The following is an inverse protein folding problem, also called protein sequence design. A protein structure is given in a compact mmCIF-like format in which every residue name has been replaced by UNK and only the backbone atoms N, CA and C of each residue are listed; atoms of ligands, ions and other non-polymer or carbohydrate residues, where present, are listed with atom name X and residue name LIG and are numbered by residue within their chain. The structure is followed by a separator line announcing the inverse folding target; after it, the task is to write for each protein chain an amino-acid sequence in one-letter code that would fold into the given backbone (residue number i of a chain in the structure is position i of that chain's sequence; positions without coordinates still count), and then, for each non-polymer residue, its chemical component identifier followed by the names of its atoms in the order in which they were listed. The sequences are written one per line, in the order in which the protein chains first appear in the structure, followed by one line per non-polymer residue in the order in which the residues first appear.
data_IF_317824881401
#
_entry.id   IF_317824881401
#
_cell.length_a   1.000
_cell.length_b   1.000
_cell.length_c   1.000
_cell.angle_alpha   90.00
_cell.angle_beta   90.00
_cell.angle_gamma   90.00
#
_symmetry.space_group_name_H-M   'P 1'
#
loop_
_entity.id
_entity.type
_entity.pdbx_description
1 polymer ?
#
# COMPACT_ATOMS: atom_id res chain seq x y z
N UNK A 1 3.94 -1.74 -13.86
CA UNK A 1 3.41 -2.18 -12.81
C UNK A 1 3.28 -0.70 -11.76
N UNK A 2 2.05 -0.62 -12.03
CA UNK A 2 1.42 1.12 -10.80
C UNK A 2 1.42 0.58 -9.63
N UNK A 3 2.11 1.60 -8.97
CA UNK A 3 1.52 1.51 -7.09
C UNK A 3 1.37 2.91 -6.67
N UNK A 4 0.90 2.36 -5.87
CA UNK A 4 -0.10 3.82 -5.00
C UNK A 4 0.49 3.55 -3.73
N UNK A 5 0.87 4.57 -3.42
CA UNK A 5 1.60 5.01 -1.76
C UNK A 5 0.77 6.19 -1.15
N UNK A 6 0.65 5.69 -0.19
CA UNK A 6 -0.65 6.66 0.67
C UNK A 6 -0.10 6.60 2.12
N UNK A 7 0.32 7.98 2.04
CA UNK A 7 1.13 8.48 3.44
C UNK A 7 0.79 10.14 3.97
N UNK A 8 0.45 10.55 5.35
CA UNK A 8 0.28 11.92 5.42
C UNK A 8 1.77 12.92 5.30
N UNK A 9 2.80 11.94 5.55
CA UNK A 9 3.93 12.29 5.81
C UNK A 9 4.91 12.01 4.70
N UNK A 10 5.54 13.28 4.16
CA UNK A 10 5.60 13.02 3.11
C UNK A 10 7.21 12.72 3.01
N UNK A 11 7.96 12.80 4.38
CA UNK A 11 9.46 11.91 4.74
C UNK A 11 9.34 10.20 4.50
N UNK A 12 7.88 9.84 4.57
CA UNK A 12 6.86 8.16 4.71
C UNK A 12 7.06 8.24 2.94
N UNK A 13 6.75 9.00 2.67
CA UNK A 13 6.11 8.54 1.21
C UNK A 13 7.55 8.65 0.35
N UNK A 14 8.27 9.23 0.68
CA UNK A 14 9.77 9.56 0.14
C UNK A 14 10.77 8.36 0.05
N UNK A 15 10.96 7.68 1.54
CA UNK A 15 11.06 7.02 1.53
C UNK A 15 10.72 5.39 0.86
N UNK A 16 9.56 4.80 0.92
CA UNK A 16 8.98 4.12 0.58
C UNK A 16 9.38 4.11 -1.29
N UNK A 17 8.99 5.48 -1.35
CA UNK A 17 9.48 5.51 -2.98
C UNK A 17 10.79 4.96 -3.46
N UNK A 18 12.17 5.36 -2.52
CA UNK A 18 12.96 4.73 -2.49
C UNK A 18 13.60 3.60 -2.29
N UNK A 19 12.92 2.53 -1.74
CA UNK A 19 12.85 1.40 -1.65
C UNK A 19 12.33 0.72 -3.01
N UNK A 20 11.79 1.23 -3.15
CA UNK A 20 10.70 0.85 -4.82
C UNK A 20 11.87 0.90 -6.00
N UNK A 21 12.31 2.08 -5.43
CA UNK A 21 13.29 2.48 -6.63
C UNK A 21 14.40 1.52 -6.69
N UNK A 22 14.99 1.23 -5.86
CA UNK A 22 16.00 -0.03 -5.08
C UNK A 22 15.41 -0.96 -5.44
N UNK A 23 14.25 -1.52 -5.64
CA UNK A 23 13.51 -3.16 -5.60
C UNK A 23 13.89 -3.34 -7.42
N UNK A 24 13.79 -1.65 -8.09
CA UNK A 24 13.93 -1.98 -9.87
C UNK A 24 12.69 -1.29 -10.30
N UNK A 25 11.73 -0.74 -9.25
CA UNK A 25 10.61 0.00 -10.16
C UNK A 25 11.31 1.14 -10.46
N UNK A 26 9.99 1.46 -12.03
CA UNK A 26 10.30 2.54 -12.71
C UNK A 26 9.32 3.78 -11.45
N UNK A 27 10.35 4.60 -11.73
CA UNK A 27 9.58 5.91 -10.61
C UNK A 27 8.27 6.49 -11.16
N UNK A 28 8.24 6.82 -12.75
CA UNK A 28 7.01 6.93 -13.25
C UNK A 28 5.93 5.38 -13.20
N UNK A 29 5.60 4.38 -12.55
CA UNK A 29 4.92 4.03 -12.18
C UNK A 29 4.40 4.08 -10.73
N UNK A 30 5.21 4.69 -9.41
CA UNK A 30 5.27 4.89 -8.63
C UNK A 30 4.31 6.13 -8.36
N UNK A 31 3.21 6.47 -7.59
CA UNK A 31 2.57 7.61 -7.67
C UNK A 31 1.76 7.81 -6.02
N UNK A 32 1.95 9.05 -5.58
CA UNK A 32 1.65 9.18 -4.02
C UNK A 32 0.57 9.78 -3.63
N UNK A 33 -0.16 9.89 -2.64
CA UNK A 33 -1.36 10.44 -2.19
C UNK A 33 -1.07 10.55 -0.38
N UNK A 34 -1.89 11.61 -0.38
CA UNK A 34 -1.38 12.33 1.13
C UNK A 34 -2.53 11.79 2.24
N UNK A 35 -3.90 11.51 1.59
CA UNK A 35 -4.75 11.00 2.25
C UNK A 35 -5.53 9.79 1.25
N UNK A 36 -6.34 9.50 2.37
CA UNK A 36 -7.51 8.32 1.50
C UNK A 36 -8.57 9.03 0.50
N UNK A 37 -8.97 10.31 0.54
CA UNK A 37 -9.65 10.72 -0.35
C UNK A 37 -9.07 10.94 -2.03
N UNK A 38 -7.32 11.59 -1.45
CA UNK A 38 -6.79 11.70 -2.53
C UNK A 38 -6.51 10.11 -3.29
N UNK A 39 -6.07 9.36 -2.54
CA UNK A 39 -5.65 8.20 -2.98
C UNK A 39 -7.12 7.44 -3.89
N UNK A 40 -8.24 7.23 -3.39
CA UNK A 40 -9.71 7.27 -4.04
C UNK A 40 -9.08 7.78 -5.31
N UNK A 41 -9.37 9.02 -5.74
CA UNK A 41 -9.50 9.64 -6.56
C UNK A 41 -8.17 9.41 -7.52
N UNK A 42 -7.26 9.01 -7.43
CA UNK A 42 -5.68 8.79 -8.25
C UNK A 42 -6.26 7.19 -8.00
N UNK A 43 -6.79 6.30 -7.53
CA UNK A 43 -7.48 4.57 -8.13
C UNK A 43 -8.52 4.92 -9.37
N UNK A 44 -9.48 5.86 -9.07
CA UNK A 44 -10.49 6.29 -10.15
C UNK A 44 -9.81 6.72 -11.43
N UNK A 45 -8.95 7.52 -11.53
CA UNK A 45 -8.17 7.97 -12.43
C UNK A 45 -7.34 6.97 -13.13
N UNK A 46 -6.96 6.01 -12.61
CA UNK A 46 -5.99 5.13 -13.01
C UNK A 46 -6.15 3.81 -12.37
N UNK A 47 -6.08 2.42 -12.45
CA UNK A 47 -6.01 1.24 -11.74
C UNK A 47 -4.56 1.57 -11.21
N UNK A 48 -4.48 1.01 -10.07
CA UNK A 48 -2.95 0.55 -9.50
C UNK A 48 -3.06 -1.27 -9.36
N UNK A 49 -2.08 -1.52 -9.17
CA UNK A 49 -1.78 -2.92 -9.14
C UNK A 49 -1.68 -3.15 -7.28
N UNK A 50 -0.84 -2.34 -6.77
CA UNK A 50 -1.01 -2.71 -5.28
C UNK A 50 -1.35 -1.06 -4.75
N UNK A 51 -1.79 -0.74 -3.63
CA UNK A 51 -2.11 -0.37 -2.66
C UNK A 51 -1.09 0.08 -1.04
N UNK A 52 -0.14 0.78 -1.05
CA UNK A 52 0.77 0.90 0.65
C UNK A 52 0.08 2.03 1.30
N UNK A 53 -0.54 1.83 2.35
CA UNK A 53 -1.25 2.88 2.79
C UNK A 53 -0.96 2.78 4.38
N UNK A 54 -0.51 3.92 5.06
CA UNK A 54 -0.67 3.94 6.17
C UNK A 54 -2.38 3.64 6.99
N UNK A 55 -2.64 3.44 7.83
CA UNK A 55 -3.51 3.38 8.76
C UNK A 55 -4.39 4.40 9.60
N UNK A 56 -3.16 5.22 9.93
CA UNK A 56 -3.34 6.62 10.50
C UNK A 56 -3.16 7.47 10.07
N UNK A 57 -4.09 8.31 9.38
CA UNK A 57 -4.21 9.47 8.13
C UNK A 57 -5.43 10.17 8.83
N UNK A 58 -5.79 11.87 8.80
CA UNK A 58 -6.94 12.88 8.66
C UNK A 58 -7.82 12.44 7.41
N UNK A 59 -8.52 12.64 7.24
CA UNK A 59 -9.65 12.55 6.42
C UNK A 59 -10.09 11.29 6.49
N UNK A 60 -9.38 10.50 5.92
CA UNK A 60 -9.59 9.09 5.07
C UNK A 60 -8.54 8.22 5.80
N UNK A 61 -8.34 7.26 6.93
CA UNK A 61 -7.75 6.65 7.14
C UNK A 61 -7.50 5.20 6.51
N UNK A 62 -6.68 4.48 6.86
CA UNK A 62 -6.43 3.27 5.80
C UNK A 62 -7.00 2.18 6.02
N UNK A 63 -8.13 2.25 6.78
CA UNK A 63 -9.25 1.06 6.95
C UNK A 63 -10.43 1.42 6.43
N UNK A 64 -10.61 2.88 6.32
CA UNK A 64 -12.03 3.30 5.47
C UNK A 64 -11.49 3.62 4.24
N UNK A 65 -9.85 3.67 3.61
CA UNK A 65 -9.42 3.70 2.50
C UNK A 65 -10.04 2.01 1.56
N UNK A 66 -9.43 0.95 2.94
CA UNK A 66 -9.60 0.09 2.27
C UNK A 66 -10.79 -0.98 2.24
N UNK A 67 -12.07 -0.19 3.18
CA UNK A 67 -13.18 -0.26 3.06
C UNK A 67 -14.48 0.06 1.45
N UNK A 68 -13.75 1.40 1.30
CA UNK A 68 -13.98 1.88 -0.16
C UNK A 68 -13.44 1.38 -1.14
N UNK A 69 -12.27 0.59 -1.21
CA UNK A 69 -11.25 -0.29 -2.00
C UNK A 69 -12.40 -1.36 -2.67
N UNK A 70 -12.82 -2.10 -1.46
CA UNK A 70 -13.26 -3.15 -1.35
C UNK A 70 -14.93 -3.06 -1.78
N UNK A 71 -15.46 -1.95 -1.77
CA UNK A 71 -16.83 -1.85 -1.94
C UNK A 71 -17.18 -1.33 -3.45
N UNK A 72 -15.92 -0.63 -4.23
CA UNK A 72 -15.80 -0.76 -5.63
C UNK A 72 -15.87 -1.69 -6.31
N UNK A 73 -16.39 -2.20 -7.34
CA UNK A 73 -16.64 -3.25 -8.18
C UNK A 73 -15.05 -3.45 -9.13
N UNK A 74 -15.09 -2.04 -9.28
CA UNK A 74 -14.01 -1.99 -10.44
C UNK A 74 -11.97 -1.99 -9.69
N UNK A 75 -11.94 -1.93 -8.11
CA UNK A 75 -11.24 -1.61 -7.25
C UNK A 75 -10.97 -2.41 -6.24
N UNK A 76 -11.94 -3.71 -6.12
CA UNK A 76 -11.82 -4.23 -4.53
C UNK A 76 -10.52 -5.51 -5.04
N UNK A 77 -10.38 -5.56 -6.36
CA UNK A 77 -9.48 -6.75 -6.12
C UNK A 77 -7.94 -6.02 -6.15
N UNK A 78 -8.13 -4.76 -6.00
CA UNK A 78 -6.60 -4.46 -5.92
C UNK A 78 -6.04 -4.64 -4.17
N UNK A 79 -5.04 -5.09 -4.44
CA UNK A 79 -4.06 -5.78 -3.18
C UNK A 79 -3.90 -4.38 -2.64
N UNK A 80 -4.22 -4.39 -0.99
CA UNK A 80 -4.12 -3.02 0.15
C UNK A 80 -3.06 -3.66 0.75
N UNK A 81 -1.90 -3.22 1.09
CA UNK A 81 -0.47 -3.35 1.58
C UNK A 81 -1.01 -2.19 3.10
N UNK A 82 -1.62 -2.58 4.35
CA UNK A 82 -1.77 -1.94 5.26
C UNK A 82 -0.14 -1.75 6.06
N UNK A 83 -0.18 -0.44 6.61
CA UNK A 83 0.97 0.48 7.59
C UNK A 83 0.58 0.51 8.87
N UNK A 84 1.35 0.33 9.61
CA UNK A 84 0.72 0.54 11.10
C UNK A 84 2.34 1.36 11.80
N UNK A 85 1.95 1.79 13.11
CA UNK A 85 3.05 1.84 13.81
C UNK A 85 3.07 1.26 14.89
N UNK A 86 1.86 0.39 15.12
CA UNK A 86 2.35 -0.45 16.51
C UNK A 86 1.54 -1.66 16.05
N UNK A 87 2.04 -2.81 16.25
CA UNK A 87 1.79 -4.32 15.59
C UNK A 87 1.39 -4.91 16.72
N UNK A 88 0.01 -4.56 17.29
CA UNK A 88 -1.13 -4.59 18.09
C UNK A 88 -1.81 -5.98 17.58
N UNK A 89 -2.15 -7.28 18.43
CA UNK A 89 -2.58 -8.40 17.58
C UNK A 89 -3.99 -8.33 17.36
N UNK A 90 -4.63 -7.08 18.36
CA UNK A 90 -6.25 -6.77 17.96
C UNK A 90 -6.30 -5.75 16.09
N UNK A 91 -5.30 -4.97 15.82
CA UNK A 91 -5.36 -3.98 15.17
C UNK A 91 -5.09 -4.98 13.63
N UNK A 92 -3.49 -6.21 14.00
CA UNK A 92 -3.48 -6.70 12.94
C UNK A 92 -4.06 -7.69 12.15
N UNK A 93 -5.10 -7.96 13.86
CA UNK A 93 -6.65 -9.09 13.32
C UNK A 93 -7.88 -8.71 11.99
N UNK A 94 -7.83 -7.40 12.98
CA UNK A 94 -8.44 -6.53 12.06
C UNK A 94 -8.17 -6.24 10.63
N UNK A 95 -7.05 -5.44 10.52
CA UNK A 95 -6.63 -5.50 9.07
C UNK A 95 -6.69 -6.70 8.41
N UNK A 96 -6.68 -7.80 8.49
CA UNK A 96 -6.82 -9.28 8.14
C UNK A 96 -8.36 -9.40 7.50
N UNK A 97 -8.85 -9.28 8.41
CA UNK A 97 -10.13 -9.53 8.44
C UNK A 97 -11.00 -8.38 7.75
N UNK A 98 -10.77 -7.44 7.30
CA UNK A 98 -11.09 -6.10 6.45
C UNK A 98 -10.64 -6.55 4.97
N UNK A 99 -9.88 -7.33 4.55
CA UNK A 99 -9.60 -7.66 3.68
C UNK A 99 -8.08 -7.39 2.99
N UNK A 100 -7.09 -7.15 3.75
CA UNK A 100 -5.77 -6.28 3.85
C UNK A 100 -4.89 -7.68 3.34
N UNK A 101 -4.20 -7.58 2.29
CA UNK A 101 -3.37 -8.72 1.90
C UNK A 101 -2.40 -8.58 2.83
N UNK A 102 -1.22 -7.53 3.20
CA UNK A 102 -0.75 -8.20 4.40
C UNK A 102 -1.12 -6.88 4.86
N UNK A 103 0.32 -6.76 6.16
CA UNK A 103 0.50 -5.47 6.99
C UNK A 103 1.66 -5.60 7.20
N UNK A 104 2.56 -3.97 7.39
CA UNK A 104 3.70 -3.66 7.63
C UNK A 104 3.87 -2.67 8.98
N UNK A 105 5.10 -2.82 10.00
CA UNK A 105 4.94 -2.10 11.05
C UNK A 105 6.25 -1.58 11.06
N UNK A 106 5.76 0.14 10.85
CA UNK A 106 6.75 0.91 11.36
C UNK A 106 7.86 0.73 12.53
N UNK A 107 9.08 1.54 12.41
CA UNK A 107 9.78 1.40 10.90
C UNK A 107 10.01 0.24 10.18
N UNK A 108 10.44 -0.34 8.72
CA UNK A 108 10.47 -0.95 8.38
C UNK A 108 11.70 -1.01 7.20
N UNK A 109 12.25 -1.91 7.05
CA UNK A 109 13.25 -2.25 6.07
C UNK A 109 12.50 -2.39 4.55
N UNK A 110 13.79 -1.81 3.63
CA UNK A 110 13.24 -2.19 1.89
C UNK A 110 12.73 -4.07 1.91
N UNK A 111 13.65 -4.12 2.76
CA UNK A 111 13.59 -6.31 2.65
C UNK A 111 12.44 -6.80 3.27
N UNK A 112 11.90 -6.14 4.62
CA UNK A 112 11.01 -6.46 4.74
C UNK A 112 9.74 -5.54 3.92
N UNK A 113 9.77 -4.63 3.13
CA UNK A 113 8.39 -4.21 2.81
C UNK A 113 8.61 -4.56 1.29
N UNK A 114 9.76 -5.44 0.86
CA UNK A 114 9.51 -6.61 -0.74
C UNK A 114 9.26 -7.75 -0.01
N UNK A 115 9.53 -8.22 0.94
CA UNK A 115 8.22 -9.66 1.65
C UNK A 115 7.33 -9.55 1.46
N UNK A 116 6.63 -8.07 2.20
CA UNK A 116 4.77 -8.15 2.14
C UNK A 116 4.38 -7.98 0.46
N UNK A 117 5.34 -7.41 -0.43
CA UNK A 117 4.69 -6.89 -1.69
C UNK A 117 4.92 -8.19 -1.97
N UNK A 118 5.85 -9.10 -1.97
CA UNK A 118 5.81 -10.53 -2.88
C UNK A 118 4.77 -11.10 -2.49
N UNK A 119 4.05 -10.75 -1.30
CA UNK A 119 2.97 -11.82 -0.59
C UNK A 119 1.47 -11.08 -1.20
N UNK A 120 1.57 -9.64 -1.33
CA UNK A 120 0.36 -8.87 -2.15
C UNK A 120 0.59 -9.02 -3.39
N UNK A 121 1.75 -8.94 -4.05
CA UNK A 121 1.54 -9.29 -5.95
C UNK A 121 2.84 -9.88 -6.09
N UNK A 122 2.71 -11.26 -5.95
CA UNK A 122 3.87 -12.30 -6.47
C UNK A 122 3.96 -12.25 -7.76
N UNK A 123 3.08 -11.68 -8.50
CA UNK A 123 3.74 -11.66 -10.21
C UNK A 123 4.68 -10.24 -10.51
N UNK A 124 4.32 -9.88 -9.54
CA UNK A 124 4.98 -8.17 -10.18
C UNK A 124 6.74 -9.05 -9.92
N UNK A 125 6.92 -9.69 -9.36
CA UNK A 125 8.10 -10.47 -8.82
C UNK A 125 8.69 -11.63 -9.75
N UNK A 126 8.08 -12.28 -11.32
CA UNK A 126 8.04 -13.25 -11.37
C UNK A 126 9.38 -13.35 -12.37
N UNK A 127 9.56 -11.82 -12.82
CA UNK A 127 10.46 -11.62 -13.88
C UNK A 127 11.73 -11.20 -13.26
N UNK A 128 11.90 -10.85 -11.82
CA UNK A 128 12.68 -10.12 -11.36
C UNK A 128 13.75 -11.26 -10.14
N UNK A 129 13.02 -12.69 -10.21
CA UNK A 129 13.81 -13.34 -9.28
C UNK A 129 14.47 -14.36 -10.50
N UNK A 130 15.41 -13.82 -10.36
CA UNK A 130 16.37 -14.89 -11.51
C UNK A 130 17.51 -15.88 -10.68
#
# INVERSE_FOLDING_TARGET
MRILVVDDFLTMRRVVRGFLREMGFDETDVVAAAHGTAALEALRAAPADVVITDIEMPILGGFGLLSAIKKDAALRDVPVLLVTAEARKDEIVRCMQAGAAAYLVKPFTRETLEEKLRVAVPAAFANMSS
#
